data_IF_947251912501
#
_entry.id   IF_947251912501
#
_cell.length_a   1.000
_cell.length_b   1.000
_cell.length_c   1.000
_cell.angle_alpha   90.00
_cell.angle_beta   90.00
_cell.angle_gamma   90.00
#
_symmetry.space_group_name_H-M   'P 1'
#
loop_
_entity.id
_entity.type
_entity.pdbx_description
1 polymer ?
#
# COMPACT_ATOMS: atom_id res chain seq x y z
N UNK A 1 -41.51 -11.15 -11.40
CA UNK A 1 -40.27 -11.77 -11.07
C UNK A 1 -38.93 -11.49 -11.95
N UNK A 2 -38.32 -10.77 -11.28
CA UNK A 2 -36.78 -10.17 -12.03
C UNK A 2 -36.21 -10.99 -11.70
N UNK A 3 -35.71 -11.65 -13.35
CA UNK A 3 -34.42 -12.78 -13.35
C UNK A 3 -32.81 -11.87 -13.01
N UNK A 4 -32.10 -12.24 -11.85
CA UNK A 4 -30.64 -11.84 -11.72
C UNK A 4 -30.04 -11.50 -13.07
N UNK A 5 -29.14 -10.84 -13.46
CA UNK A 5 -28.47 -10.86 -14.73
C UNK A 5 -27.23 -12.33 -13.93
N UNK A 6 -27.68 -13.43 -15.28
CA UNK A 6 -26.18 -14.21 -14.76
C UNK A 6 -24.83 -13.69 -15.05
N UNK A 7 -23.94 -13.48 -14.47
CA UNK A 7 -22.73 -12.76 -14.83
C UNK A 7 -21.97 -14.12 -15.49
N UNK A 8 -21.00 -13.31 -16.66
CA UNK A 8 -20.28 -13.89 -17.42
C UNK A 8 -19.24 -14.75 -16.87
N UNK A 9 -19.01 -15.73 -17.06
CA UNK A 9 -17.73 -16.74 -16.60
C UNK A 9 -16.48 -15.76 -16.45
N UNK A 10 -15.93 -14.94 -17.41
CA UNK A 10 -15.33 -13.84 -17.23
C UNK A 10 -15.07 -12.83 -16.14
N UNK A 11 -16.14 -12.67 -15.44
CA UNK A 11 -16.69 -11.62 -14.42
C UNK A 11 -16.36 -12.51 -13.30
N UNK A 12 -16.71 -13.99 -13.19
CA UNK A 12 -16.40 -14.81 -11.89
C UNK A 12 -15.02 -15.40 -12.14
N UNK A 13 -14.24 -15.39 -13.32
CA UNK A 13 -12.66 -15.51 -12.92
C UNK A 13 -11.91 -13.96 -12.89
N UNK A 14 -12.51 -12.84 -12.91
CA UNK A 14 -12.19 -11.56 -12.46
C UNK A 14 -12.53 -11.57 -10.67
N UNK A 15 -13.27 -12.04 -10.15
CA UNK A 15 -13.58 -12.25 -8.64
C UNK A 15 -12.99 -12.61 -7.87
N UNK A 16 -11.83 -13.80 -8.50
CA UNK A 16 -11.39 -14.78 -7.38
C UNK A 16 -10.15 -14.30 -6.90
N UNK A 17 -9.83 -15.05 -5.69
CA UNK A 17 -8.50 -14.80 -4.72
C UNK A 17 -7.77 -15.11 -5.87
N UNK A 18 -6.60 -14.24 -5.72
CA UNK A 18 -4.92 -14.65 -6.69
C UNK A 18 -4.83 -15.72 -6.61
N UNK A 19 -4.50 -16.88 -7.14
CA UNK A 19 -3.96 -18.16 -7.86
C UNK A 19 -2.67 -18.36 -7.43
N UNK A 20 -1.87 -17.31 -7.46
CA UNK A 20 -0.84 -17.40 -6.35
C UNK A 20 -0.48 -17.76 -4.80
N UNK A 21 -1.65 -16.74 -4.37
CA UNK A 21 -1.91 -16.92 -2.94
C UNK A 21 -2.47 -18.18 -2.55
N UNK A 22 -3.25 -18.49 -3.20
CA UNK A 22 -3.69 -20.02 -3.18
C UNK A 22 -3.03 -21.13 -3.34
N UNK A 23 -2.34 -21.50 -4.30
CA UNK A 23 -1.18 -22.18 -4.27
C UNK A 23 -0.08 -21.80 -3.37
N UNK A 24 0.60 -20.87 -2.85
CA UNK A 24 1.43 -20.68 -1.69
C UNK A 24 0.63 -21.71 -0.49
N UNK A 25 -0.45 -21.08 -0.19
CA UNK A 25 -1.12 -21.23 1.09
C UNK A 25 -1.42 -22.99 1.04
N UNK A 26 -1.35 -23.88 -0.17
CA UNK A 26 -1.38 -25.14 -0.56
C UNK A 26 -0.10 -25.69 -0.42
N UNK A 27 0.63 -25.23 -0.36
CA UNK A 27 2.16 -25.41 -0.79
C UNK A 27 2.78 -25.73 0.69
N UNK A 28 2.60 -24.08 1.93
CA UNK A 28 2.51 -24.43 3.00
C UNK A 28 2.16 -25.39 3.80
N UNK A 29 0.77 -25.96 3.26
CA UNK A 29 0.34 -26.96 4.45
C UNK A 29 0.75 -28.53 3.97
N UNK A 30 1.16 -28.54 2.68
CA UNK A 30 1.64 -29.72 2.32
C UNK A 30 3.18 -29.80 2.50
N UNK A 31 3.38 -31.47 2.56
CA UNK A 31 4.82 -31.76 2.60
C UNK A 31 5.66 -31.29 1.53
N UNK A 32 7.15 -30.73 1.42
CA UNK A 32 7.48 -30.23 0.44
C UNK A 32 7.88 -30.66 -0.70
N UNK A 33 7.82 -32.15 -1.17
CA UNK A 33 7.62 -33.13 -2.35
C UNK A 33 6.15 -33.66 -2.81
N UNK A 34 5.19 -33.18 -2.09
CA UNK A 34 3.85 -33.60 -2.38
C UNK A 34 3.87 -32.53 -3.40
N UNK A 35 3.50 -33.57 -5.26
CA UNK A 35 2.41 -32.94 -6.37
C UNK A 35 1.49 -33.04 -6.71
N UNK A 36 1.08 -31.46 -6.35
CA UNK A 36 -0.66 -31.75 -6.37
C UNK A 36 -0.94 -30.96 -8.05
N UNK A 37 -1.75 -32.01 -8.60
CA UNK A 37 -2.23 -31.65 -9.85
C UNK A 37 -2.81 -30.52 -10.36
N UNK A 38 -2.90 -29.58 -11.45
CA UNK A 38 -3.13 -28.21 -11.52
C UNK A 38 -5.48 -27.66 -11.67
N UNK A 39 -5.55 -29.16 -12.23
CA UNK A 39 -6.99 -29.51 -11.98
C UNK A 39 -7.30 -29.43 -10.61
N UNK A 40 -6.39 -30.01 -9.43
CA UNK A 40 -7.08 -29.64 -8.32
C UNK A 40 -6.20 -28.52 -7.47
N UNK A 41 -5.74 -27.91 -7.71
CA UNK A 41 -5.36 -26.72 -7.67
C UNK A 41 -6.77 -25.68 -7.87
N UNK A 42 -7.40 -25.45 -9.31
CA UNK A 42 -8.13 -24.77 -9.95
C UNK A 42 -9.66 -25.10 -8.90
N UNK A 43 -9.56 -26.63 -8.54
CA UNK A 43 -10.88 -26.25 -8.04
C UNK A 43 -10.69 -26.07 -6.56
N UNK A 44 -9.58 -26.31 -6.00
CA UNK A 44 -9.41 -25.59 -4.27
C UNK A 44 -9.64 -23.72 -4.53
N UNK A 45 -9.20 -23.21 -5.70
CA UNK A 45 -9.73 -21.69 -6.13
C UNK A 45 -11.28 -21.72 -6.37
N UNK A 46 -11.77 -22.37 -7.08
CA UNK A 46 -13.08 -22.01 -7.17
C UNK A 46 -14.10 -22.64 -5.69
N UNK A 47 -13.55 -23.75 -4.89
CA UNK A 47 -14.34 -23.44 -3.58
C UNK A 47 -13.64 -22.62 -2.59
N UNK A 48 -12.53 -21.80 -2.48
CA UNK A 48 -12.69 -20.56 -1.89
C UNK A 48 -13.66 -19.34 -2.32
N UNK A 49 -13.94 -19.44 -3.82
CA UNK A 49 -15.06 -18.20 -3.96
C UNK A 49 -16.02 -18.93 -3.11
N UNK A 50 -16.72 -19.92 -3.76
CA UNK A 50 -17.98 -20.71 -3.16
C UNK A 50 -17.94 -20.53 -1.31
N UNK A 51 -16.85 -20.85 -0.95
CA UNK A 51 -16.82 -21.01 0.03
C UNK A 51 -17.11 -19.47 1.03
N UNK A 52 -16.42 -18.35 0.26
CA UNK A 52 -16.78 -17.19 0.64
C UNK A 52 -18.82 -16.68 0.57
N UNK A 53 -18.77 -17.47 -0.58
CA UNK A 53 -20.86 -16.97 -1.22
C UNK A 53 -21.52 -17.84 -0.12
N UNK A 54 -20.83 -19.06 0.08
CA UNK A 54 -22.00 -19.71 1.89
C UNK A 54 -21.99 -19.41 2.63
N UNK A 55 -20.68 -18.39 3.15
CA UNK A 55 -20.30 -18.13 4.51
C UNK A 55 -21.64 -16.73 4.66
N UNK A 56 -21.13 -16.15 3.29
CA UNK A 56 -21.85 -14.71 3.01
C UNK A 56 -23.58 -14.93 2.99
N UNK A 57 -23.88 -15.91 2.36
CA UNK A 57 -25.00 -15.98 2.56
C UNK A 57 -25.64 -16.44 3.60
N UNK A 58 -25.37 -16.99 4.39
CA UNK A 58 -26.35 -17.81 5.61
C UNK A 58 -25.61 -16.09 6.72
N UNK A 59 -24.83 -15.67 6.94
CA UNK A 59 -24.28 -14.48 7.70
C UNK A 59 -25.78 -13.62 6.97
N UNK A 60 -25.98 -13.37 5.44
CA UNK A 60 -26.95 -12.24 5.39
C UNK A 60 -28.44 -12.85 5.56
N UNK A 61 -28.75 -14.15 5.65
CA UNK A 61 -30.15 -14.40 6.17
C UNK A 61 -29.77 -14.60 7.70
N UNK A 62 -28.72 -14.60 8.87
CA UNK A 62 -28.85 -13.96 10.14
C UNK A 62 -29.00 -12.52 10.22
N UNK A 63 -28.51 -11.75 9.56
CA UNK A 63 -28.75 -10.38 9.76
C UNK A 63 -30.24 -9.85 9.50
N UNK A 64 -30.87 -10.92 8.31
CA UNK A 64 -32.01 -10.68 7.84
C UNK A 64 -33.43 -11.06 9.26
N UNK A 65 -32.77 -12.04 9.96
CA UNK A 65 -33.44 -12.51 11.06
C UNK A 65 -33.32 -11.87 12.05
N UNK A 66 -32.47 -10.99 12.62
CA UNK A 66 -31.92 -10.05 13.41
C UNK A 66 -32.69 -8.46 13.38
N UNK A 67 -33.25 -8.55 12.12
CA UNK A 67 -34.04 -7.08 11.11
C UNK A 67 -32.96 -6.27 11.56
N UNK A 68 -31.50 -6.40 10.90
CA UNK A 68 -30.78 -6.01 10.80
C UNK A 68 -30.40 -5.31 9.14
N UNK A 69 -29.92 -4.28 8.53
CA UNK A 69 -29.82 -4.10 7.22
C UNK A 69 -28.15 -3.84 6.80
N UNK A 70 -27.21 -4.49 7.90
CA UNK A 70 -25.73 -4.51 7.41
C UNK A 70 -25.38 -5.62 8.40
N UNK A 71 -24.75 -6.67 7.67
CA UNK A 71 -24.11 -7.94 8.33
C UNK A 71 -22.87 -7.71 9.09
N UNK A 72 -22.71 -7.62 9.95
CA UNK A 72 -21.55 -7.83 11.25
C UNK A 72 -21.44 -8.90 11.40
N UNK A 73 -20.21 -8.98 12.32
CA UNK A 73 -19.21 -9.62 12.33
C UNK A 73 -19.96 -10.64 13.27
N UNK A 74 -20.65 -10.38 13.86
CA UNK A 74 -21.29 -11.27 15.09
C UNK A 74 -22.75 -12.18 14.06
N UNK A 75 -23.10 -11.72 13.16
CA UNK A 75 -23.50 -12.62 11.75
C UNK A 75 -22.63 -13.68 11.37
N UNK A 76 -21.69 -13.20 11.07
CA UNK A 76 -20.52 -13.89 10.39
C UNK A 76 -19.95 -15.27 11.44
N UNK A 77 -20.17 -15.20 12.75
CA UNK A 77 -19.68 -15.90 14.03
C UNK A 77 -20.70 -16.92 13.89
N UNK A 78 -21.91 -16.16 13.95
CA UNK A 78 -23.02 -17.03 14.32
C UNK A 78 -23.23 -18.11 12.90
N UNK A 79 -22.76 -17.74 11.76
CA UNK A 79 -23.10 -18.69 10.19
C UNK A 79 -22.12 -19.57 10.12
N UNK A 80 -20.53 -19.59 11.01
CA UNK A 80 -19.73 -20.28 11.12
C UNK A 80 -20.41 -21.57 12.12
N UNK A 81 -21.26 -21.47 13.29
CA UNK A 81 -21.60 -22.31 13.99
C UNK A 81 -22.44 -22.80 13.47
N UNK A 82 -23.92 -22.37 12.26
CA UNK A 82 -24.22 -22.71 11.78
C UNK A 82 -24.46 -23.99 10.31
N UNK A 83 -23.30 -23.39 9.92
CA UNK A 83 -22.69 -24.40 8.79
C UNK A 83 -21.44 -25.66 9.13
N UNK A 84 -21.57 -25.78 10.59
CA UNK A 84 -20.64 -26.58 11.07
C UNK A 84 -19.14 -26.23 10.80
N UNK A 85 -18.59 -24.72 11.10
CA UNK A 85 -17.46 -24.68 10.81
C UNK A 85 -16.77 -23.98 12.42
N UNK A 86 -17.92 -24.32 13.75
CA UNK A 86 -17.30 -24.02 14.93
C UNK A 86 -16.01 -23.75 15.33
N UNK A 87 -15.15 -24.84 14.42
CA UNK A 87 -13.53 -25.02 14.86
C UNK A 87 -12.93 -23.28 14.61
N UNK A 88 -13.71 -22.80 13.73
CA UNK A 88 -12.77 -21.65 13.10
C UNK A 88 -13.20 -19.99 13.87
N UNK A 89 -14.38 -20.57 14.69
CA UNK A 89 -14.48 -19.28 15.68
C UNK A 89 -13.36 -18.23 16.55
N UNK A 90 -13.10 -19.37 17.11
CA UNK A 90 -11.84 -18.75 17.85
C UNK A 90 -10.88 -18.22 17.09
N UNK A 91 -9.96 -18.29 15.79
CA UNK A 91 -9.30 -17.98 15.29
C UNK A 91 -10.36 -16.54 14.15
N UNK A 92 -11.36 -16.87 14.18
CA UNK A 92 -12.60 -15.38 13.58
C UNK A 92 -12.50 -14.37 14.45
N UNK A 93 -12.66 -14.96 16.07
CA UNK A 93 -12.60 -13.58 17.23
C UNK A 93 -11.40 -13.25 17.53
N UNK A 94 -9.93 -13.72 17.18
CA UNK A 94 -8.82 -13.33 17.64
C UNK A 94 -9.01 -12.40 16.01
N UNK A 95 -9.19 -12.59 14.85
CA UNK A 95 -9.14 -11.54 13.83
C UNK A 95 -9.96 -10.15 13.72
N UNK A 96 -11.44 -10.52 14.67
CA UNK A 96 -12.26 -9.43 14.61
C UNK A 96 -11.44 -8.18 16.33
N UNK A 97 -10.88 -9.04 16.93
CA UNK A 97 -10.02 -8.58 18.26
C UNK A 97 -9.10 -7.30 17.39
N UNK A 98 -8.25 -7.59 17.04
CA UNK A 98 -7.14 -7.21 16.31
C UNK A 98 -8.17 -5.69 15.04
N UNK A 99 -8.40 -6.26 14.46
CA UNK A 99 -9.63 -5.61 13.52
C UNK A 99 -10.14 -3.90 14.11
N UNK A 100 -10.56 -4.71 15.46
CA UNK A 100 -11.36 -3.35 15.93
C UNK A 100 -10.35 -2.36 16.70
N UNK A 101 -8.85 -3.19 17.02
CA UNK A 101 -7.75 -2.31 17.73
C UNK A 101 -6.90 -2.00 17.24
N UNK A 102 -6.40 -1.70 15.51
CA UNK A 102 -6.34 -1.36 14.44
C UNK A 102 -7.24 -0.08 13.77
N UNK A 103 -8.86 -0.02 13.92
CA UNK A 103 -9.76 0.38 13.18
C UNK A 103 -9.56 1.60 14.76
N UNK A 104 -9.54 1.38 16.37
CA UNK A 104 -9.46 2.18 17.09
C UNK A 104 -7.92 3.39 17.47
N UNK A 105 -7.21 1.90 16.83
CA UNK A 105 -5.55 3.44 16.76
C UNK A 105 -5.68 4.42 15.10
N UNK A 106 -6.13 3.71 14.80
CA UNK A 106 -6.78 4.56 13.28
C UNK A 106 -8.03 6.11 13.69
N UNK A 107 -8.74 5.45 14.50
CA UNK A 107 -9.56 6.73 15.24
C UNK A 107 -8.86 7.69 16.15
N UNK A 108 -8.26 7.20 16.95
CA UNK A 108 -7.42 7.85 17.59
C UNK A 108 -6.09 9.00 17.20
N UNK A 109 -5.69 8.41 15.84
CA UNK A 109 -4.66 9.36 15.29
C UNK A 109 -5.36 10.15 14.18
N UNK A 110 -6.38 9.71 14.06
CA UNK A 110 -7.07 10.66 13.46
C UNK A 110 -7.61 12.14 14.11
N UNK A 111 -8.51 11.92 15.60
CA UNK A 111 -8.79 12.88 16.58
C UNK A 111 -7.69 13.46 17.13
N UNK A 112 -6.11 12.63 17.26
CA UNK A 112 -5.04 13.36 17.57
C UNK A 112 -4.77 14.99 16.70
N UNK A 113 -4.73 14.16 15.02
CA UNK A 113 -4.42 15.12 14.10
C UNK A 113 -5.63 16.46 13.81
N UNK A 114 -7.11 16.30 14.31
CA UNK A 114 -7.65 17.43 14.38
C UNK A 114 -7.69 17.84 15.41
N UNK A 115 -7.09 17.65 16.92
CA UNK A 115 -7.27 17.76 18.25
C UNK A 115 -5.73 18.83 17.97
N UNK A 116 -4.91 18.89 17.20
CA UNK A 116 -3.10 19.57 17.28
C UNK A 116 -3.30 20.47 18.59
N UNK A 117 -3.96 21.50 18.78
CA UNK A 117 -4.38 22.17 19.76
C UNK A 117 -3.81 23.53 19.19
N UNK A 118 -2.61 23.78 17.90
CA UNK A 118 -2.45 24.58 16.95
C UNK A 118 -3.47 25.64 16.17
N UNK A 119 -3.78 25.84 15.68
CA UNK A 119 -4.44 27.19 15.60
C UNK A 119 -3.74 26.83 13.55
N UNK A 120 -4.50 26.07 12.62
CA UNK A 120 -4.35 26.19 11.42
C UNK A 120 -3.67 26.74 10.87
N UNK A 121 -3.62 28.99 11.37
CA UNK A 121 -3.86 29.99 10.81
C UNK A 121 -1.61 29.99 11.26
N UNK A 122 -0.83 29.08 12.14
CA UNK A 122 0.10 28.98 12.44
C UNK A 122 0.36 28.05 12.33
N UNK A 123 -0.13 27.01 11.86
CA UNK A 123 0.49 25.24 11.09
C UNK A 123 0.50 26.28 9.61
N UNK A 124 0.20 26.56 9.03
CA UNK A 124 0.38 27.58 7.43
C UNK A 124 1.45 28.52 7.60
N UNK A 125 1.24 29.21 8.38
CA UNK A 125 2.58 30.04 8.58
C UNK A 125 3.88 29.16 8.65
N UNK A 126 4.33 28.09 9.86
CA UNK A 126 5.17 27.70 10.35
C UNK A 126 5.37 26.79 8.73
N UNK A 127 4.89 26.28 7.70
CA UNK A 127 4.81 25.75 6.78
C UNK A 127 5.45 26.63 5.53
N UNK A 128 5.16 27.68 5.41
CA UNK A 128 5.24 29.17 4.47
C UNK A 128 6.82 29.47 4.81
N UNK A 129 7.43 29.62 6.09
CA UNK A 129 8.44 30.10 6.53
C UNK A 129 9.45 28.44 6.25
N UNK A 130 9.28 27.61 6.51
CA UNK A 130 10.26 26.28 6.23
C UNK A 130 10.52 26.23 4.31
N UNK A 131 8.76 26.58 3.74
CA UNK A 131 9.51 26.69 2.27
C UNK A 131 9.90 27.45 1.93
N UNK A 132 9.72 29.33 2.80
CA UNK A 132 11.15 30.05 2.20
C UNK A 132 12.49 29.79 2.60
N UNK A 133 12.82 29.44 3.49
CA UNK A 133 13.69 28.57 3.95
C UNK A 133 14.64 27.60 3.23
N UNK A 134 13.96 26.71 2.47
CA UNK A 134 14.33 25.93 1.74
C UNK A 134 14.22 26.59 0.52
N UNK A 135 13.66 27.55 -0.16
CA UNK A 135 13.84 28.47 -1.26
C UNK A 135 15.47 28.91 -1.22
N UNK A 136 15.24 29.75 -0.25
CA UNK A 136 16.83 30.52 -0.03
C UNK A 136 18.22 29.69 -0.15
N UNK A 137 17.91 28.26 0.60
CA UNK A 137 19.16 27.56 0.75
C UNK A 137 19.83 26.46 -0.50
N UNK A 138 18.71 26.66 -1.48
CA UNK A 138 18.34 26.09 -2.88
C UNK A 138 19.52 27.35 -3.62
N UNK A 139 18.70 28.25 -3.66
CA UNK A 139 19.56 29.84 -4.11
C UNK A 139 20.70 29.81 -4.06
N UNK A 140 20.89 29.64 -2.37
CA UNK A 140 22.27 29.59 -2.16
C UNK A 140 23.44 28.85 -2.37
N UNK A 141 22.86 27.33 -2.70
CA UNK A 141 23.62 26.25 -3.50
C UNK A 141 23.83 26.86 -4.72
N UNK A 142 23.21 26.81 -5.41
CA UNK A 142 22.85 27.40 -7.12
C UNK A 142 24.23 28.44 -6.84
N UNK A 143 23.64 29.38 -6.16
CA UNK A 143 24.89 30.27 -6.13
C UNK A 143 26.05 30.11 -5.82
N UNK A 144 26.37 29.52 -4.99
CA UNK A 144 27.80 28.54 -4.93
C UNK A 144 28.41 27.75 -5.62
N UNK A 145 27.17 26.87 -6.04
CA UNK A 145 27.98 26.18 -7.53
C UNK A 145 28.08 26.92 -8.62
N UNK A 146 27.65 28.18 -9.15
CA UNK A 146 27.82 28.96 -10.45
C UNK A 146 29.28 29.51 -9.98
N UNK A 147 29.49 30.20 -8.57
CA UNK A 147 31.08 30.76 -8.37
C UNK A 147 32.02 29.83 -8.30
N UNK A 148 31.51 28.60 -8.01
CA UNK A 148 32.62 27.59 -7.73
C UNK A 148 32.98 27.62 -9.53
N UNK A 149 32.25 27.20 -10.27
CA UNK A 149 32.48 26.72 -11.86
C UNK A 149 33.08 28.17 -12.47
N UNK A 150 32.74 29.12 -11.87
CA UNK A 150 33.56 30.44 -12.46
C UNK A 150 35.09 30.62 -12.08
N UNK A 151 35.22 30.14 -11.19
CA UNK A 151 36.63 30.30 -10.29
C UNK A 151 37.43 29.10 -11.25
N UNK A 152 36.55 27.76 -10.98
CA UNK A 152 37.62 26.70 -12.49
C UNK A 152 37.70 26.97 -13.40
N UNK A 153 36.90 27.61 -13.92
CA UNK A 153 37.00 28.61 -15.45
C UNK A 153 37.93 29.38 -15.56
N UNK A 154 38.20 30.34 -15.04
CA UNK A 154 39.00 31.42 -14.97
C UNK A 154 40.56 30.47 -14.64
N UNK A 155 40.67 29.76 -13.88
CA UNK A 155 41.92 29.09 -13.59
C UNK A 155 42.34 28.47 -14.79
N UNK A 156 41.16 27.93 -15.59
CA UNK A 156 41.86 27.23 -17.06
C UNK A 156 42.01 28.12 -17.96
N UNK A 157 40.94 29.17 -17.71
CA UNK A 157 41.94 30.29 -19.07
C UNK A 157 43.24 31.11 -18.61
N UNK A 158 43.74 31.16 -17.10
CA UNK A 158 45.04 31.44 -16.73
C UNK A 158 45.70 30.55 -17.37
N UNK A 159 45.86 29.59 -17.11
CA UNK A 159 46.86 28.48 -17.25
C UNK A 159 46.79 28.14 -18.61
N UNK A 160 45.89 28.39 -19.66
CA UNK A 160 46.38 27.93 -21.04
C UNK A 160 47.06 29.83 -21.54
N UNK A 161 46.51 30.74 -21.05
CA UNK A 161 47.08 31.95 -21.56
C UNK A 161 48.96 31.58 -21.21
N UNK A 162 49.21 31.07 -19.65
CA UNK A 162 50.15 31.14 -19.64
C UNK A 162 50.90 29.63 -20.59
N UNK A 163 50.40 29.02 -20.93
CA UNK A 163 50.82 27.97 -21.98
C UNK A 163 51.03 28.13 -23.50
N UNK A 164 50.60 29.56 -23.84
CA UNK A 164 50.53 30.60 -25.14
C UNK A 164 51.81 31.19 -24.74
N UNK A 165 52.24 31.73 -23.54
CA UNK A 165 53.24 32.82 -23.73
C UNK A 165 54.29 31.73 -23.76
N UNK A 166 54.31 30.52 -23.46
CA UNK A 166 56.11 29.91 -23.94
C UNK A 166 56.37 29.03 -25.20
N UNK A 167 55.27 29.44 -25.57
CA UNK A 167 55.88 29.32 -27.25
C UNK A 167 56.59 29.85 -27.94
N UNK A 168 56.14 31.02 -27.51
CA UNK A 168 56.97 32.53 -28.57
C UNK A 168 58.38 32.82 -28.32
N UNK A 169 58.89 32.25 -27.67
CA UNK A 169 60.43 31.98 -27.22
C UNK A 169 61.69 31.56 -27.68
N UNK A 170 61.63 30.58 -28.92
CA UNK A 170 62.12 29.92 -29.73
C UNK A 170 62.40 29.89 -31.10
N UNK A 171 62.74 31.46 -31.67
CA UNK A 171 63.45 32.22 -32.54
C UNK A 171 64.22 32.64 -32.92
N UNK A 172 65.24 32.50 -32.16
CA UNK A 172 66.73 32.86 -32.14
C UNK A 172 67.64 32.16 -32.10
N UNK A 173 68.05 31.56 -33.76
CA UNK A 173 69.63 31.39 -33.97
C UNK A 173 69.96 30.77 -35.06
#
# INVERSE_FOLDING_TARGET
MASAPSGSAAEEEELTIPRASIYKLIKEILPSNTRVANECRDLIVNCCTEFIHHIASEANNICNKHQKKTINADHVLEALGILGFADYQDDAEAVLRDCKAVAAKRRRQSNRLENLGIPEEELYRRQQELFAKAREEQAAAEQQQQQWTQIQAAAAALAKSQASVEDDEDDYS
#
